data_IF_614050016436
#
_entry.id   IF_614050016436
#
_cell.length_a   1.000
_cell.length_b   1.000
_cell.length_c   1.000
_cell.angle_alpha   90.00
_cell.angle_beta   90.00
_cell.angle_gamma   90.00
#
_symmetry.space_group_name_H-M   'P 1'
#
loop_
_entity.id
_entity.type
_entity.pdbx_description
1 polymer ?
#
# COMPACT_ATOMS: atom_id res chain seq x y z
N UNK A 1 -3.28 -17.99 20.74
CA UNK A 1 -2.69 -16.69 19.48
C UNK A 1 -3.14 -17.01 18.21
N UNK A 2 -2.72 -17.85 17.50
CA UNK A 2 -2.85 -17.78 16.04
C UNK A 2 -4.64 -18.38 15.94
N UNK A 3 -5.20 -18.67 16.56
CA UNK A 3 -7.04 -18.28 16.32
C UNK A 3 -7.13 -17.20 16.44
N UNK A 4 -6.42 -16.25 17.37
CA UNK A 4 -6.97 -15.05 17.64
C UNK A 4 -6.50 -14.10 16.19
N UNK A 5 -5.37 -14.33 15.68
CA UNK A 5 -4.82 -14.28 14.31
C UNK A 5 -5.36 -14.18 13.16
N UNK A 6 -5.84 -15.44 13.26
CA UNK A 6 -6.47 -15.80 11.69
C UNK A 6 -7.77 -15.24 11.99
N UNK A 7 -8.29 -14.91 13.09
CA UNK A 7 -9.75 -13.78 12.96
C UNK A 7 -9.89 -12.88 12.82
N UNK A 8 -8.82 -12.40 13.20
CA UNK A 8 -8.65 -10.68 12.78
C UNK A 8 -8.10 -11.02 10.90
N UNK A 9 -7.32 -11.42 10.86
CA UNK A 9 -6.99 -11.75 9.19
C UNK A 9 -8.28 -12.28 8.61
N UNK A 10 -9.38 -12.86 8.83
CA UNK A 10 -10.90 -13.22 8.44
C UNK A 10 -11.23 -11.79 8.21
N UNK A 11 -11.43 -11.52 9.27
CA UNK A 11 -12.20 -9.87 9.74
C UNK A 11 -11.51 -9.22 8.56
N UNK A 12 -10.60 -8.55 8.50
CA UNK A 12 -9.76 -7.65 7.38
C UNK A 12 -10.08 -8.35 6.07
N UNK A 13 -10.40 -9.01 5.95
CA UNK A 13 -10.40 -10.28 4.36
C UNK A 13 -11.54 -9.54 4.33
N UNK A 14 -12.89 -10.11 4.92
CA UNK A 14 -14.16 -9.05 5.41
C UNK A 14 -14.53 -8.16 4.45
N UNK A 15 -14.16 -6.97 5.88
CA UNK A 15 -14.05 -5.60 5.85
C UNK A 15 -13.78 -5.52 3.96
N UNK A 16 -12.55 -5.62 3.76
CA UNK A 16 -11.76 -5.70 2.50
C UNK A 16 -12.96 -6.34 1.36
N UNK A 17 -13.66 -7.49 1.42
CA UNK A 17 -14.61 -7.39 0.78
C UNK A 17 -15.94 -6.75 0.45
N UNK A 18 -16.01 -6.74 1.49
CA UNK A 18 -17.51 -5.27 1.89
C UNK A 18 -17.46 -3.97 1.46
N UNK A 19 -15.70 -3.71 1.37
CA UNK A 19 -15.17 -2.26 1.01
C UNK A 19 -15.03 -2.05 -0.10
N UNK A 20 -14.85 -3.09 -0.96
CA UNK A 20 -14.64 -3.39 -2.37
C UNK A 20 -15.49 -3.77 -3.25
N UNK A 21 -16.34 -4.81 -2.56
CA UNK A 21 -17.80 -5.47 -3.04
C UNK A 21 -18.67 -4.40 -3.21
N UNK A 22 -19.38 -3.71 -2.36
CA UNK A 22 -20.50 -2.79 -1.99
C UNK A 22 -20.32 -1.55 -2.13
N UNK A 23 -19.24 -0.40 -1.93
CA UNK A 23 -19.16 0.51 -2.75
C UNK A 23 -18.83 1.25 -4.17
N UNK A 24 -20.00 0.92 -4.66
CA UNK A 24 -19.71 1.48 -5.91
C UNK A 24 -20.73 3.38 -6.19
N UNK A 25 -19.62 4.06 -5.52
CA UNK A 25 -20.53 5.00 -5.41
C UNK A 25 -19.12 6.86 -6.24
N UNK A 26 -19.44 7.19 -7.28
CA UNK A 26 -18.99 8.10 -8.06
C UNK A 26 -18.03 8.97 -7.60
N UNK A 27 -16.68 8.41 -7.97
CA UNK A 27 -15.50 9.75 -8.08
C UNK A 27 -16.37 11.04 -8.24
N UNK A 28 -16.05 11.59 -7.43
CA UNK A 28 -16.00 13.65 -7.08
C UNK A 28 -14.24 13.61 -7.70
N UNK A 29 -14.28 14.40 -8.47
CA UNK A 29 -13.30 14.48 -8.80
C UNK A 29 -12.50 15.93 -8.05
N UNK A 30 -12.30 15.54 -6.65
CA UNK A 30 -11.81 16.46 -5.64
C UNK A 30 -10.27 17.10 -6.15
N UNK A 31 -10.50 18.43 -6.33
CA UNK A 31 -9.25 18.98 -6.99
C UNK A 31 -7.62 19.09 -6.19
N UNK A 32 -6.85 18.93 -7.10
CA UNK A 32 -5.47 18.60 -6.03
C UNK A 32 -5.36 19.47 -5.02
N UNK A 33 -5.35 20.88 -5.06
CA UNK A 33 -5.38 21.74 -4.46
C UNK A 33 -5.75 21.15 -2.98
N UNK A 34 -7.46 20.90 -2.80
CA UNK A 34 -7.99 20.41 -1.74
C UNK A 34 -7.74 18.86 -1.27
N UNK A 35 -7.33 18.40 -1.96
CA UNK A 35 -7.01 16.82 -1.80
C UNK A 35 -5.52 17.04 -0.61
N UNK A 36 -4.29 17.81 -1.37
CA UNK A 36 -3.66 18.22 -0.36
C UNK A 36 -3.85 19.08 0.79
N UNK A 37 -5.01 19.81 0.85
CA UNK A 37 -5.16 20.94 1.92
C UNK A 37 -5.78 19.43 2.79
N UNK A 38 -6.67 18.17 3.08
CA UNK A 38 -7.18 17.43 3.55
C UNK A 38 -6.03 16.97 3.93
N UNK A 39 -4.97 16.44 3.18
CA UNK A 39 -4.21 15.62 3.48
C UNK A 39 -3.09 16.13 4.38
N UNK A 40 -2.99 17.50 4.45
CA UNK A 40 -2.07 18.48 5.42
C UNK A 40 -2.93 18.53 6.35
N UNK A 41 -4.29 18.51 6.41
CA UNK A 41 -5.29 18.24 7.99
C UNK A 41 -5.16 17.41 8.88
N UNK A 42 -4.79 15.68 7.96
CA UNK A 42 -4.98 14.42 8.52
C UNK A 42 -3.70 14.64 8.95
N UNK A 43 -2.47 14.94 8.10
CA UNK A 43 -1.08 15.05 8.77
C UNK A 43 -0.79 15.58 10.11
N UNK A 44 -1.63 16.79 10.07
CA UNK A 44 -1.20 17.58 11.42
C UNK A 44 -1.58 17.39 12.49
N UNK A 45 -3.12 16.99 12.44
CA UNK A 45 -3.37 15.79 13.31
C UNK A 45 -3.23 14.83 13.68
N UNK A 46 -2.12 13.89 13.33
CA UNK A 46 -1.56 12.84 13.54
C UNK A 46 -0.17 13.49 14.41
N UNK A 47 0.45 14.47 13.88
CA UNK A 47 1.22 14.95 14.63
C UNK A 47 0.91 15.80 15.95
N UNK A 48 -0.47 16.30 16.32
CA UNK A 48 -0.78 16.83 17.70
C UNK A 48 -0.80 15.60 18.33
N UNK A 49 -1.90 14.79 17.71
CA UNK A 49 -1.93 13.25 18.27
C UNK A 49 -0.73 12.79 19.27
N UNK A 50 0.68 13.62 18.30
CA UNK A 50 1.84 12.57 18.95
C UNK A 50 2.21 13.55 20.31
N UNK A 51 2.15 14.77 20.06
CA UNK A 51 2.24 15.49 21.39
C UNK A 51 1.04 15.27 22.70
N UNK A 52 0.25 15.09 22.03
CA UNK A 52 -1.16 14.57 23.24
C UNK A 52 -0.59 13.37 23.54
N UNK A 53 0.08 11.99 22.87
CA UNK A 53 0.64 10.98 23.39
C UNK A 53 1.77 11.04 24.96
N UNK A 54 3.33 11.62 24.50
CA UNK A 54 3.95 12.53 24.83
C UNK A 54 3.39 13.14 26.08
N UNK A 55 2.74 13.52 26.07
CA UNK A 55 1.95 14.56 27.00
C UNK A 55 0.84 13.73 28.08
N UNK A 56 0.49 12.27 27.42
CA UNK A 56 -0.32 11.56 28.59
C UNK A 56 0.26 10.69 29.18
N UNK A 57 1.80 10.15 28.11
CA UNK A 57 2.32 9.01 29.13
C UNK A 57 3.52 9.91 29.77
N UNK A 58 4.02 11.19 29.89
CA UNK A 58 4.27 11.39 30.67
C UNK A 58 4.21 12.04 32.04
N UNK A 59 2.31 12.34 31.98
CA UNK A 59 2.29 12.57 32.93
C UNK A 59 0.96 11.29 33.86
N UNK A 60 1.20 10.38 33.31
CA UNK A 60 0.44 9.28 33.55
C UNK A 60 -0.90 8.74 33.57
N UNK A 61 -1.14 9.75 32.73
CA UNK A 61 -2.78 9.48 32.31
C UNK A 61 -3.49 8.76 32.34
N UNK A 62 -4.22 8.16 32.78
CA UNK A 62 -4.96 7.05 32.55
C UNK A 62 -3.84 5.83 33.09
N UNK A 63 -3.40 6.07 33.92
CA UNK A 63 -2.25 4.98 33.99
C UNK A 63 -1.49 4.88 32.91
N UNK A 64 -1.26 5.56 31.76
CA UNK A 64 -0.28 5.14 30.83
C UNK A 64 1.36 5.64 31.00
N UNK A 65 2.05 5.03 30.45
CA UNK A 65 3.84 4.79 31.26
C UNK A 65 4.05 4.10 32.26
N UNK A 66 2.97 3.71 33.69
CA UNK A 66 3.17 2.57 34.33
C UNK A 66 3.66 1.28 33.58
N UNK A 67 3.24 0.93 32.78
CA UNK A 67 3.92 -0.52 32.44
C UNK A 67 4.91 -0.63 31.91
N UNK A 68 6.11 -1.32 32.02
CA UNK A 68 6.73 -2.08 31.89
C UNK A 68 6.85 -1.83 30.06
N UNK A 69 7.70 -1.60 28.87
CA UNK A 69 8.13 -1.89 27.84
C UNK A 69 7.84 -3.57 27.33
N UNK A 70 6.82 -3.62 26.82
CA UNK A 70 6.78 -4.72 26.00
C UNK A 70 7.46 -5.40 24.63
N UNK A 71 8.14 -4.59 24.77
CA UNK A 71 9.63 -4.61 22.87
C UNK A 71 10.30 -6.10 23.77
N UNK A 72 10.84 -6.54 23.65
CA UNK A 72 11.81 -8.20 23.91
C UNK A 72 12.32 -7.59 25.15
N UNK A 73 12.21 -7.45 25.89
CA UNK A 73 12.70 -6.78 27.67
C UNK A 73 14.27 -6.42 27.10
N UNK A 74 13.90 -4.98 26.77
CA UNK A 74 15.45 -4.26 26.60
C UNK A 74 15.61 -4.01 28.21
N UNK A 75 16.16 -4.54 28.81
CA UNK A 75 16.71 -4.88 29.92
C UNK A 75 18.14 -3.41 30.20
N UNK A 76 17.67 -2.73 30.95
CA UNK A 76 18.63 -1.58 30.79
C UNK A 76 20.32 -2.09 31.68
N UNK A 77 21.06 -1.89 30.90
CA UNK A 77 22.35 -2.43 31.39
C UNK A 77 22.49 -3.04 33.03
N UNK A 78 21.88 -2.41 33.98
CA UNK A 78 21.73 -2.19 35.12
C UNK A 78 20.37 -3.60 35.49
N UNK A 79 20.33 -4.23 34.93
CA UNK A 79 19.18 -4.38 35.11
C UNK A 79 17.81 -4.27 35.37
N UNK A 80 17.25 -2.80 35.25
CA UNK A 80 16.10 -2.40 35.42
C UNK A 80 15.27 -2.70 34.14
N UNK A 81 13.83 -2.44 34.82
CA UNK A 81 12.82 -2.73 33.48
C UNK A 81 12.36 -1.01 32.92
N UNK A 82 12.84 -0.91 31.60
CA UNK A 82 12.16 0.39 30.95
C UNK A 82 11.11 0.61 31.15
N UNK A 83 10.74 1.83 32.14
CA UNK A 83 9.34 2.03 31.70
C UNK A 83 9.15 2.56 30.52
N UNK A 84 7.45 3.01 29.83
CA UNK A 84 7.33 3.42 28.77
C UNK A 84 7.47 5.00 29.13
N UNK A 85 8.23 5.84 28.90
CA UNK A 85 8.06 7.55 29.17
C UNK A 85 7.47 7.87 28.02
N UNK A 86 6.87 9.27 28.23
CA UNK A 86 6.65 10.25 26.71
C UNK A 86 7.26 10.64 25.80
N UNK A 87 8.94 9.96 25.92
CA UNK A 87 9.60 10.37 24.60
C UNK A 87 9.35 9.10 23.50
N UNK A 88 9.67 7.73 24.39
CA UNK A 88 9.41 6.30 23.67
C UNK A 88 8.63 6.09 23.27
N UNK A 89 7.29 6.39 23.83
CA UNK A 89 5.55 5.94 23.66
C UNK A 89 5.67 7.38 21.84
N UNK A 90 5.69 8.44 21.72
CA UNK A 90 5.75 9.34 21.67
C UNK A 90 6.50 8.94 19.82
N UNK A 91 7.69 8.40 19.92
CA UNK A 91 8.87 7.21 18.60
C UNK A 91 7.56 6.27 17.79
N UNK A 92 7.76 5.71 19.05
CA UNK A 92 7.21 4.83 18.35
C UNK A 92 5.46 4.98 17.65
N UNK A 93 4.55 5.89 18.25
CA UNK A 93 3.58 6.04 17.21
C UNK A 93 3.92 7.12 16.14
N UNK A 94 5.03 7.96 16.12
CA UNK A 94 5.56 8.86 14.56
C UNK A 94 6.08 7.48 14.00
N UNK A 95 6.97 6.65 14.45
CA UNK A 95 7.54 5.76 13.32
C UNK A 95 6.46 4.57 13.21
N UNK A 96 5.11 4.01 13.78
CA UNK A 96 3.96 3.51 12.65
C UNK A 96 3.44 4.42 12.06
N UNK A 97 3.11 5.66 12.69
CA UNK A 97 2.56 6.57 11.60
C UNK A 97 3.06 6.68 10.26
N UNK A 98 4.38 7.00 10.57
CA UNK A 98 5.37 7.43 9.14
C UNK A 98 5.00 5.72 8.39
N UNK A 99 5.40 4.90 9.02
CA UNK A 99 5.50 3.84 7.93
C UNK A 99 4.01 3.19 7.12
N UNK A 100 2.65 3.81 8.23
CA UNK A 100 1.65 3.66 7.87
C UNK A 100 1.52 4.47 6.54
N UNK A 101 1.50 5.41 6.62
CA UNK A 101 1.24 6.50 5.59
C UNK A 101 2.50 6.37 4.50
N UNK A 102 3.85 6.04 4.39
CA UNK A 102 4.67 5.26 3.31
C UNK A 102 4.00 4.29 2.21
N UNK A 103 3.57 3.13 3.46
CA UNK A 103 3.10 2.00 2.84
C UNK A 103 1.67 1.89 2.09
N UNK A 104 0.70 3.15 2.54
CA UNK A 104 -0.35 3.85 1.60
C UNK A 104 0.08 4.72 0.58
N UNK A 105 1.25 5.33 0.43
CA UNK A 105 1.62 6.18 -0.59
C UNK A 105 2.10 5.60 -1.67
N UNK A 106 2.84 4.19 -1.25
CA UNK A 106 3.58 3.50 -2.20
C UNK A 106 2.53 2.72 -3.55
N UNK A 107 1.87 2.08 -2.61
CA UNK A 107 0.50 1.36 -2.86
C UNK A 107 -0.27 2.43 -4.74
N UNK A 108 -0.42 3.71 -4.25
CA UNK A 108 -1.51 4.59 -4.70
C UNK A 108 0.07 4.95 -6.38
N UNK A 109 1.33 5.33 -5.81
CA UNK A 109 2.05 5.86 -6.80
C UNK A 109 2.47 4.38 -7.59
N UNK A 110 2.59 3.19 -7.55
CA UNK A 110 2.66 1.92 -7.93
C UNK A 110 1.41 2.02 -9.56
N UNK A 111 0.62 2.43 -8.75
CA UNK A 111 -0.93 2.13 -9.36
C UNK A 111 -1.25 3.17 -10.28
N UNK A 112 -0.43 4.52 -10.12
CA UNK A 112 -0.60 5.92 -11.20
C UNK A 112 0.22 5.82 -12.09
N UNK A 113 1.47 5.34 -11.61
CA UNK A 113 2.60 4.97 -12.71
C UNK A 113 1.83 3.77 -14.01
N UNK A 114 1.41 2.66 -13.23
CA UNK A 114 1.18 1.75 -14.12
C UNK A 114 -0.08 2.01 -15.18
N UNK A 115 -1.16 2.96 -14.65
CA UNK A 115 -2.40 3.18 -15.33
C UNK A 115 -1.81 4.29 -16.24
N UNK A 116 -0.66 5.44 -15.94
CA UNK A 116 -0.04 5.96 -16.81
C UNK A 116 0.69 5.29 -18.06
N UNK A 117 1.50 4.34 -17.53
CA UNK A 117 1.96 3.46 -18.56
C UNK A 117 0.93 2.40 -19.51
N UNK A 118 -0.43 2.50 -18.98
CA UNK A 118 -1.19 1.32 -19.91
C UNK A 118 -2.33 2.21 -20.74
N UNK A 119 -1.70 3.67 -20.69
CA UNK A 119 -2.90 4.58 -20.91
C UNK A 119 -4.49 4.07 -21.14
N UNK A 120 -5.08 3.91 -19.43
CA UNK A 120 -5.82 3.76 -19.20
C UNK A 120 -6.44 4.88 -19.13
N UNK A 121 -8.03 4.95 -20.30
CA UNK A 121 -8.71 6.21 -19.77
C UNK A 121 -9.72 6.37 -18.33
N UNK A 122 -10.00 7.07 -17.98
CA UNK A 122 -10.17 7.61 -16.27
C UNK A 122 -11.48 7.02 -16.15
N UNK A 123 -12.76 6.81 -16.88
CA UNK A 123 -13.78 6.30 -17.30
C UNK A 123 -13.71 4.30 -16.91
N UNK A 124 -12.04 3.94 -17.10
CA UNK A 124 -12.25 2.73 -16.70
C UNK A 124 -10.98 2.15 -15.95
N UNK A 125 -10.67 3.20 -15.20
CA UNK A 125 -9.56 3.14 -13.65
C UNK A 125 -9.99 2.46 -12.67
N UNK A 126 -11.83 3.02 -12.80
CA UNK A 126 -12.12 2.53 -11.49
C UNK A 126 -12.72 0.75 -11.30
N UNK A 127 -12.76 0.17 -12.40
CA UNK A 127 -12.70 -1.21 -12.58
C UNK A 127 -11.33 -1.98 -12.50
N UNK A 128 -10.40 -1.05 -13.70
CA UNK A 128 -8.98 -1.61 -13.49
C UNK A 128 -8.03 -1.49 -11.74
N UNK A 129 -8.77 -0.43 -11.57
CA UNK A 129 -8.40 -0.36 -9.80
C UNK A 129 -8.57 -1.17 -8.88
N UNK A 130 -9.93 -1.47 -8.60
CA UNK A 130 -10.86 -2.84 -7.91
C UNK A 130 -9.77 -4.07 -8.47
N UNK A 131 -9.62 -4.75 -9.81
CA UNK A 131 -8.64 -5.77 -9.55
C UNK A 131 -7.44 -5.71 -9.75
N UNK A 132 -7.12 -4.55 -9.70
CA UNK A 132 -5.54 -4.41 -9.22
C UNK A 132 -5.48 -4.36 -7.95
N UNK A 133 -6.04 -3.60 -7.21
CA UNK A 133 -5.77 -4.08 -5.52
C UNK A 133 -5.99 -5.07 -5.37
N UNK A 134 -7.06 -6.06 -5.44
CA UNK A 134 -7.23 -7.44 -5.08
C UNK A 134 -6.15 -8.43 -5.96
N UNK A 135 -5.67 -8.13 -7.36
CA UNK A 135 -4.02 -8.77 -7.56
C UNK A 135 -3.31 -8.15 -6.98
N UNK A 136 -3.06 -6.97 -6.68
CA UNK A 136 -2.04 -6.35 -5.63
C UNK A 136 -1.71 -6.94 -4.32
N UNK A 137 -3.29 -6.84 -3.76
CA UNK A 137 -2.87 -7.92 -2.13
C UNK A 137 -3.00 -9.33 -2.25
N UNK A 138 -3.13 -9.83 -3.34
CA UNK A 138 -2.78 -11.13 -3.09
C UNK A 138 -1.30 -11.52 -3.67
N UNK A 139 -0.53 -10.70 -4.38
CA UNK A 139 0.66 -11.07 -4.42
C UNK A 139 1.86 -10.53 -3.36
N UNK A 140 1.34 -8.92 -3.22
CA UNK A 140 1.94 -9.20 -1.55
C UNK A 140 1.73 -10.20 -0.37
N UNK A 141 0.57 -10.71 -0.80
CA UNK A 141 0.35 -11.71 0.74
C UNK A 141 1.40 -12.86 0.25
N UNK A 142 1.31 -13.44 -1.00
CA UNK A 142 2.20 -14.32 -1.59
C UNK A 142 3.91 -14.06 -1.32
N UNK A 143 4.09 -12.77 -1.56
CA UNK A 143 5.88 -12.48 -1.88
C UNK A 143 6.01 -12.53 0.00
N UNK A 144 4.69 -12.13 0.70
CA UNK A 144 5.27 -11.78 2.16
C UNK A 144 5.25 -13.72 2.84
N UNK A 145 4.23 -14.35 2.16
CA UNK A 145 4.65 -16.05 2.59
C UNK A 145 5.77 -15.96 2.60
N UNK A 146 6.16 -16.56 0.87
CA UNK A 146 7.37 -16.72 0.48
C UNK A 146 8.35 -16.17 1.24
N UNK A 147 8.47 -14.81 1.15
CA UNK A 147 9.78 -14.12 2.03
C UNK A 147 9.86 -14.35 3.49
N UNK A 148 9.05 -14.64 4.48
CA UNK A 148 8.99 -15.12 5.77
C UNK A 148 9.57 -16.14 5.85
N UNK A 149 9.27 -17.36 4.62
CA UNK A 149 9.44 -18.66 4.45
C UNK A 149 11.15 -18.74 3.92
N UNK A 150 11.73 -18.05 3.32
CA UNK A 150 12.78 -17.70 2.48
C UNK A 150 14.06 -17.08 3.62
N UNK A 151 13.37 -16.19 4.94
CA UNK A 151 14.27 -15.65 5.76
C UNK A 151 13.99 -16.87 6.70
N UNK A 152 13.66 -17.32 7.19
CA UNK A 152 13.25 -18.46 8.21
C UNK A 152 14.62 -19.16 7.63
N UNK A 153 14.85 -19.54 6.79
CA UNK A 153 15.69 -20.61 6.22
C UNK A 153 17.15 -20.12 5.81
N UNK A 154 17.64 -18.66 5.35
CA UNK A 154 18.42 -18.28 4.73
C UNK A 154 18.65 -16.70 5.24
N UNK A 155 19.35 -16.38 6.27
CA UNK A 155 19.63 -15.23 6.82
C UNK A 155 20.04 -13.95 6.00
N UNK A 156 21.09 -14.23 4.79
CA UNK A 156 21.59 -13.59 4.02
C UNK A 156 20.85 -13.06 3.10
N UNK A 157 19.05 -13.70 2.86
CA UNK A 157 18.23 -13.48 1.89
C UNK A 157 17.67 -11.80 2.47
N UNK A 158 18.10 -11.24 3.85
CA UNK A 158 17.59 -9.94 4.32
C UNK A 158 18.31 -9.10 3.33
N UNK A 159 19.58 -9.06 3.30
CA UNK A 159 20.45 -8.33 2.39
C UNK A 159 20.32 -8.14 0.64
N UNK A 160 19.62 -9.81 0.39
CA UNK A 160 19.65 -9.47 -1.49
C UNK A 160 17.62 -8.85 -1.14
N UNK A 161 16.63 -8.98 -0.15
CA UNK A 161 15.62 -8.52 -0.25
C UNK A 161 15.58 -6.68 -0.45
N UNK A 162 16.53 -6.77 0.59
CA UNK A 162 16.75 -5.30 1.10
C UNK A 162 16.82 -4.44 -0.37
N UNK A 163 18.40 -4.94 -1.09
CA UNK A 163 19.14 -4.17 -2.30
C UNK A 163 18.14 -4.37 -3.59
N UNK A 164 17.45 -5.24 -3.37
CA UNK A 164 16.02 -5.47 -4.70
C UNK A 164 15.10 -4.81 -3.94
N UNK A 165 14.65 -4.61 -3.14
CA UNK A 165 13.98 -3.04 -2.44
C UNK A 165 14.18 -1.55 -3.10
N UNK A 166 15.42 -1.47 -2.57
CA UNK A 166 15.42 -0.10 -2.61
C UNK A 166 16.32 0.34 -4.49
N UNK A 167 16.80 -0.80 -5.12
CA UNK A 167 16.62 -1.19 -6.27
C UNK A 167 15.35 -0.76 -6.97
N UNK A 168 14.30 -1.42 -6.88
CA UNK A 168 13.09 -0.84 -7.37
C UNK A 168 12.53 0.30 -7.01
N UNK A 169 12.70 0.64 -5.71
CA UNK A 169 12.20 2.02 -5.43
C UNK A 169 12.67 2.92 -6.32
N UNK A 170 14.23 3.07 -6.35
CA UNK A 170 14.70 3.98 -7.45
C UNK A 170 14.65 3.98 -8.28
N UNK A 171 14.39 3.59 -8.84
CA UNK A 171 13.89 2.70 -10.41
C UNK A 171 12.63 3.40 -10.56
N UNK A 172 11.67 3.15 -9.89
CA UNK A 172 10.42 4.09 -10.15
C UNK A 172 10.20 5.11 -9.55
N UNK A 173 11.41 5.68 -8.94
CA UNK A 173 11.28 7.39 -8.93
C UNK A 173 12.15 7.95 -10.52
N UNK A 174 12.74 7.16 -11.01
CA UNK A 174 13.70 7.59 -12.10
C UNK A 174 12.92 7.50 -13.49
N UNK A 175 12.07 6.37 -13.48
CA UNK A 175 11.06 6.54 -14.46
C UNK A 175 9.93 7.50 -15.04
N UNK A 176 10.03 8.36 -15.86
CA UNK A 176 9.52 9.31 -16.39
C UNK A 176 7.90 9.31 -16.91
N UNK A 177 7.11 9.46 -16.30
CA UNK A 177 5.55 9.07 -16.56
C UNK A 177 5.36 9.80 -18.19
N UNK A 178 6.13 9.40 -18.90
CA UNK A 178 6.15 9.93 -20.73
C UNK A 178 4.80 8.86 -21.04
N UNK A 179 4.04 9.98 -21.64
CA UNK A 179 2.34 9.78 -22.23
C UNK A 179 2.91 8.74 -23.76
N UNK A 180 4.28 8.84 -24.36
CA UNK A 180 4.61 9.16 -25.94
C UNK A 180 5.00 7.69 -26.07
N UNK A 181 5.56 6.61 -25.67
CA UNK A 181 6.14 5.56 -26.52
C UNK A 181 5.27 4.45 -26.12
N UNK A 182 3.84 4.40 -26.36
CA UNK A 182 2.71 3.44 -26.28
C UNK A 182 3.65 2.44 -27.19
N UNK A 183 3.77 2.22 -28.44
CA UNK A 183 4.20 1.27 -29.36
C UNK A 183 5.85 0.32 -29.47
N UNK A 184 6.35 1.18 -28.03
CA UNK A 184 7.75 0.33 -28.32
C UNK A 184 7.72 -0.98 -27.26
N UNK A 185 7.03 -0.65 -25.99
CA UNK A 185 7.47 -1.64 -25.17
C UNK A 185 6.99 -2.88 -24.91
N UNK A 186 8.06 -4.09 -24.88
CA UNK A 186 7.94 -5.59 -24.61
C UNK A 186 6.74 -5.93 -23.89
N UNK A 187 6.12 -5.37 -23.32
CA UNK A 187 4.81 -5.55 -22.38
C UNK A 187 3.47 -5.71 -23.46
N UNK A 188 3.71 -4.38 -23.83
CA UNK A 188 2.44 -4.76 -24.88
C UNK A 188 2.49 -5.49 -25.78
N UNK A 189 3.90 -6.00 -26.97
CA UNK A 189 4.25 -7.24 -27.34
C UNK A 189 3.46 -8.71 -26.88
N UNK A 190 3.74 -8.86 -25.50
CA UNK A 190 3.67 -9.98 -24.86
C UNK A 190 1.98 -10.02 -24.78
N UNK A 191 1.18 -9.29 -24.12
CA UNK A 191 -0.01 -8.96 -24.33
C UNK A 191 -0.70 -9.03 -25.13
N UNK A 192 -0.10 -8.53 -26.63
CA UNK A 192 -0.62 -8.96 -27.81
C UNK A 192 -0.71 -10.03 -28.28
N UNK A 193 0.11 -11.24 -27.27
CA UNK A 193 0.79 -12.87 -27.98
C UNK A 193 -0.68 -13.58 -27.50
N UNK A 194 -0.82 -12.82 -26.12
CA UNK A 194 -2.01 -13.88 -25.03
C UNK A 194 -3.28 -13.71 -25.62
N UNK A 195 -3.29 -12.43 -25.85
CA UNK A 195 -5.01 -11.60 -26.35
C UNK A 195 -5.05 -11.11 -27.86
N UNK A 196 -5.59 -11.92 -28.53
CA UNK A 196 -6.30 -11.46 -30.36
C UNK A 196 -6.54 -9.71 -29.95
N UNK A 197 -6.32 -9.07 -30.00
CA UNK A 197 -6.58 -7.62 -29.91
C UNK A 197 -6.38 -7.01 -31.43
N UNK A 198 -8.01 -7.10 -31.80
CA UNK A 198 -8.19 -6.27 -33.23
C UNK A 198 -7.45 -5.00 -33.25
N UNK A 199 -7.37 -4.56 -34.73
CA UNK A 199 -6.52 -3.25 -34.27
C UNK A 199 -7.72 -1.85 -34.82
N UNK A 200 -8.93 -2.06 -35.17
CA UNK A 200 -9.76 -1.18 -35.77
C UNK A 200 -10.99 -1.13 -34.35
N UNK A 201 -11.13 0.06 -33.68
CA UNK A 201 -12.53 0.68 -32.83
C UNK A 201 -13.50 -0.23 -33.72
N UNK A 202 -14.55 -1.01 -33.38
CA UNK A 202 -15.88 -1.05 -33.88
C UNK A 202 -16.78 -0.33 -32.70
N UNK A 203 -16.74 0.39 -32.63
CA UNK A 203 -18.12 1.12 -32.07
C UNK A 203 -18.44 0.49 -30.55
N UNK A 204 -19.44 0.28 -30.18
CA UNK A 204 -20.22 0.71 -28.94
C UNK A 204 -20.14 -1.42 -28.43
N UNK A 205 -19.81 -1.68 -28.89
CA UNK A 205 -19.63 -3.63 -28.74
C UNK A 205 -18.27 -3.72 -28.68
N UNK A 206 -18.40 -4.94 -27.41
CA UNK A 206 -17.18 -5.41 -26.31
C UNK A 206 -16.41 -7.14 -27.06
N UNK A 207 -17.48 -7.23 -28.10
CA UNK A 207 -17.41 -8.89 -28.53
C UNK A 207 -17.99 -8.28 -30.19
N UNK A 208 -16.81 -8.82 -31.03
CA UNK A 208 -17.15 -8.22 -32.62
C UNK A 208 -16.59 -9.77 -33.07
N UNK A 209 -17.27 -10.23 -33.53
CA UNK A 209 -16.87 -11.47 -34.66
C UNK A 209 -16.23 -11.66 -35.92
N UNK A 210 -15.74 -11.32 -36.27
CA UNK A 210 -14.78 -11.08 -38.05
C UNK A 210 -16.05 -11.51 -39.05
N UNK A 211 -16.80 -11.21 -39.38
CA UNK A 211 -17.91 -11.32 -40.91
C UNK A 211 -19.06 -10.74 -40.67
N UNK A 212 -19.57 -10.04 -40.05
CA UNK A 212 -20.59 -9.30 -40.24
C UNK A 212 -20.71 -7.87 -41.03
N UNK A 213 -21.42 -7.95 -42.20
CA UNK A 213 -21.88 -6.81 -43.16
C UNK A 213 -21.97 -5.99 -42.11
N UNK A 214 -22.30 -4.59 -42.81
CA UNK A 214 -22.08 -3.18 -41.74
C UNK A 214 -23.60 -2.52 -41.22
#
# INVERSE_FOLDING_TARGET
MEMLYAGFLLFILLLLALDLGVFHRTARVETVRAALGWSAAWISLGLVFTIFIYVAYGHGWFGLGTTPDGAPQAMAPDGTAIYNDGGSAAIKYVTGFVIEKSLAVDNIFVIAMLFGFLGVPAIYQHRVLFWGIVGALVMRGAMIAVGAALIAQFSWIIYVFGGFLILTGIKMLLVPSSPGDLERNVVVRAVRRLVPVTERYHGARFLVRAGAPD
#
